data_IF_020947288115
#
_entry.id   IF_020947288115
#
_cell.length_a   1.000
_cell.length_b   1.000
_cell.length_c   1.000
_cell.angle_alpha   90.00
_cell.angle_beta   90.00
_cell.angle_gamma   90.00
#
_symmetry.space_group_name_H-M   'P 1'
#
loop_
_entity.id
_entity.type
_entity.pdbx_description
1 polymer ?
#
# COMPACT_ATOMS: atom_id res chain seq x y z
N UNK A 1 10.17 -5.28 9.88
CA UNK A 1 8.88 -4.38 9.56
C UNK A 1 8.85 -4.96 7.87
N UNK A 2 7.51 -5.01 7.07
CA UNK A 2 7.72 -5.20 5.64
C UNK A 2 6.63 -4.15 5.43
N UNK A 3 6.89 -3.61 4.24
CA UNK A 3 6.13 -2.31 3.64
C UNK A 3 5.91 -2.65 2.36
N UNK A 4 4.55 -3.06 2.13
CA UNK A 4 4.01 -2.98 0.79
C UNK A 4 2.93 -2.03 0.20
N UNK A 5 3.87 -1.43 -1.47
CA UNK A 5 3.26 -0.48 -1.50
C UNK A 5 2.71 -1.14 -3.37
N UNK A 6 1.42 -1.29 -3.56
CA UNK A 6 0.75 -1.20 -4.44
C UNK A 6 0.04 -0.07 -5.30
N UNK A 7 0.57 0.38 -6.82
CA UNK A 7 -0.06 1.58 -7.37
C UNK A 7 -0.74 0.83 -8.37
N UNK A 8 -1.87 0.93 -8.56
CA UNK A 8 -2.87 0.78 -9.74
C UNK A 8 -3.59 2.34 -10.65
N UNK A 9 -3.30 2.09 -11.99
CA UNK A 9 -4.15 3.05 -12.69
C UNK A 9 -4.82 2.45 -13.25
N UNK A 10 -6.25 2.84 -12.85
CA UNK A 10 -7.39 2.64 -13.41
C UNK A 10 -8.06 2.90 -14.28
N UNK A 11 -8.96 2.24 -15.41
CA UNK A 11 -9.49 3.12 -16.51
C UNK A 11 -10.33 4.09 -15.69
N UNK A 12 -10.40 5.17 -16.44
CA UNK A 12 -11.36 6.74 -16.57
C UNK A 12 -13.27 6.09 -15.87
N UNK A 13 -13.73 4.97 -16.91
CA UNK A 13 -15.03 4.57 -16.45
C UNK A 13 -14.79 3.71 -14.99
N UNK A 14 -13.70 3.17 -14.86
CA UNK A 14 -13.64 2.22 -13.57
C UNK A 14 -12.96 2.44 -12.16
N UNK A 15 -12.89 4.09 -12.35
CA UNK A 15 -12.72 4.61 -10.29
C UNK A 15 -13.71 4.16 -9.38
N UNK A 16 -14.49 4.58 -9.96
CA UNK A 16 -15.49 4.39 -8.65
C UNK A 16 -15.42 2.70 -8.44
N UNK A 17 -15.17 1.23 -9.38
CA UNK A 17 -14.70 0.12 -9.09
C UNK A 17 -13.79 -0.09 -8.45
N UNK A 18 -12.84 0.16 -8.53
CA UNK A 18 -11.29 0.19 -8.45
C UNK A 18 -11.41 0.49 -6.49
N UNK A 19 -12.16 1.77 -6.42
CA UNK A 19 -12.20 2.82 -5.11
C UNK A 19 -13.16 1.79 -4.24
N UNK A 20 -13.84 1.06 -4.97
CA UNK A 20 -15.00 0.07 -4.17
C UNK A 20 -14.24 -1.13 -3.49
N UNK A 21 -13.42 -1.61 -4.42
CA UNK A 21 -13.06 -2.83 -3.86
C UNK A 21 -11.44 -2.53 -3.30
N UNK A 22 -11.17 -1.94 -3.56
CA UNK A 22 -10.56 -1.72 -2.42
C UNK A 22 -10.28 -0.93 -0.76
N UNK A 23 -11.59 -0.28 -0.62
CA UNK A 23 -12.29 0.19 0.25
C UNK A 23 -12.69 -1.13 0.96
N UNK A 24 -13.27 -2.08 0.15
CA UNK A 24 -13.57 -3.43 1.07
C UNK A 24 -12.64 -4.30 1.47
N UNK A 25 -11.77 -3.92 0.92
CA UNK A 25 -10.36 -5.33 1.13
C UNK A 25 -9.62 -4.24 2.39
N UNK A 26 -9.87 -3.03 2.55
CA UNK A 26 -8.61 -2.61 3.90
C UNK A 26 -9.30 -3.73 5.48
N UNK A 27 -10.56 -3.66 5.95
CA UNK A 27 -11.29 -4.43 7.07
C UNK A 27 -10.39 -5.96 6.75
N UNK A 28 -10.84 -6.44 6.08
CA UNK A 28 -10.15 -7.98 5.84
C UNK A 28 -8.85 -8.10 6.13
N UNK A 29 -7.96 -7.29 5.17
CA UNK A 29 -6.09 -7.02 5.48
C UNK A 29 -6.32 -6.60 6.68
N UNK A 30 -6.60 -5.53 7.56
CA UNK A 30 -6.23 -4.97 8.82
C UNK A 30 -6.52 -6.09 9.78
N UNK A 31 -7.65 -7.16 9.58
CA UNK A 31 -7.75 -7.95 10.39
C UNK A 31 -6.90 -9.27 10.62
N UNK A 32 -5.72 -9.43 9.17
CA UNK A 32 -4.74 -10.56 8.96
C UNK A 32 -3.55 -10.61 9.98
N UNK A 33 -3.59 -12.09 10.50
CA UNK A 33 -2.42 -11.94 11.50
C UNK A 33 -0.90 -11.17 10.75
N UNK A 34 -0.59 -10.41 11.48
CA UNK A 34 0.62 -9.63 11.16
C UNK A 34 0.71 -8.44 10.56
N UNK A 35 -0.69 -8.11 10.24
CA UNK A 35 -0.94 -6.68 9.60
C UNK A 35 -0.89 -5.93 10.75
N UNK A 36 0.05 -4.53 10.50
CA UNK A 36 0.08 -3.69 11.30
C UNK A 36 -0.45 -1.98 11.02
N UNK A 37 -0.76 -2.20 9.87
CA UNK A 37 -1.83 -1.32 8.84
C UNK A 37 -1.82 -1.29 7.72
N UNK A 38 -2.79 -1.00 6.68
CA UNK A 38 -3.89 -1.21 5.17
C UNK A 38 -4.03 0.21 5.13
N UNK A 39 -3.50 0.94 4.08
CA UNK A 39 -4.54 2.28 4.20
C UNK A 39 -4.69 2.22 2.17
N UNK A 40 -5.55 2.97 1.89
CA UNK A 40 -5.38 3.58 0.53
C UNK A 40 -5.43 5.29 -0.07
N UNK A 41 -4.53 5.37 -0.94
CA UNK A 41 -4.54 6.69 -0.73
C UNK A 41 -4.61 7.06 -2.60
N UNK A 42 -5.29 8.20 -2.82
CA UNK A 42 -6.11 8.53 -3.73
C UNK A 42 -4.98 9.34 -4.85
N UNK A 43 -4.14 10.06 -5.89
CA UNK A 43 -3.59 10.94 -6.65
C UNK A 43 -4.51 12.27 -5.85
N UNK A 44 -3.61 13.07 -5.69
CA UNK A 44 -4.09 14.63 -5.92
C UNK A 44 -4.36 15.18 -7.40
N UNK A 45 -3.14 15.05 -7.59
CA UNK A 45 -2.94 15.32 -9.66
C UNK A 45 -3.56 14.35 -10.56
N UNK A 46 -4.07 13.59 -10.21
CA UNK A 46 -4.50 12.43 -11.41
C UNK A 46 -5.49 11.10 -10.37
N UNK A 47 -6.56 11.33 -10.87
CA UNK A 47 -7.68 10.95 -9.89
C UNK A 47 -8.03 9.03 -10.35
N UNK A 48 -6.89 8.57 -11.18
CA UNK A 48 -6.80 7.66 -11.85
C UNK A 48 -6.26 6.91 -11.35
N UNK A 49 -5.46 7.06 -10.67
CA UNK A 49 -3.74 6.54 -9.36
C UNK A 49 -4.57 6.44 -8.22
N UNK A 50 -4.30 4.85 -7.86
CA UNK A 50 -4.61 4.60 -6.23
C UNK A 50 -3.79 3.93 -5.79
N UNK A 51 -2.92 4.14 -4.44
CA UNK A 51 -2.18 3.34 -4.12
C UNK A 51 -2.74 2.55 -2.55
N UNK A 52 -2.08 1.16 -2.33
CA UNK A 52 -2.20 0.66 -1.29
C UNK A 52 -1.08 0.56 -0.70
N UNK A 53 -1.34 0.87 0.51
CA UNK A 53 0.11 1.13 1.58
C UNK A 53 -0.26 -0.06 2.87
N UNK A 54 0.59 -1.32 2.86
CA UNK A 54 0.52 -2.34 3.91
C UNK A 54 1.50 -2.45 4.77
N UNK A 55 1.47 -2.39 5.96
CA UNK A 55 2.52 -2.72 7.00
C UNK A 55 2.55 -4.04 7.43
N UNK A 56 3.34 -4.87 7.33
CA UNK A 56 3.40 -6.25 7.84
C UNK A 56 4.72 -6.51 8.91
N UNK A 57 4.42 -7.17 10.26
CA UNK A 57 5.55 -7.45 10.83
C UNK A 57 6.30 -8.12 10.66
N UNK A 58 6.23 -9.22 9.82
CA UNK A 58 6.92 -10.14 9.13
C UNK A 58 6.81 -10.44 7.76
N UNK A 59 8.04 -11.05 7.06
CA UNK A 59 7.92 -11.56 5.71
C UNK A 59 7.08 -12.86 5.57
N UNK A 60 6.96 -13.76 6.51
CA UNK A 60 6.08 -14.81 6.66
C UNK A 60 4.80 -14.21 6.63
N UNK A 61 4.64 -13.81 7.58
CA UNK A 61 2.62 -13.35 7.69
C UNK A 61 2.24 -12.31 6.64
N UNK A 62 3.34 -11.40 5.86
CA UNK A 62 3.27 -11.07 4.72
C UNK A 62 2.63 -12.15 3.52
N UNK A 63 3.76 -13.05 3.68
CA UNK A 63 4.09 -14.08 2.18
C UNK A 63 2.61 -15.17 2.83
N UNK A 64 1.91 -15.57 4.19
CA UNK A 64 0.83 -16.05 4.31
C UNK A 64 -0.50 -15.11 3.34
N UNK A 65 -0.70 -13.56 3.41
CA UNK A 65 -1.32 -12.93 3.21
C UNK A 65 -1.82 -12.62 1.26
N UNK A 66 -0.16 -12.90 0.73
CA UNK A 66 -0.18 -13.29 -0.62
C UNK A 66 -0.67 -14.44 -1.23
N UNK A 67 -0.72 -15.41 -0.47
CA UNK A 67 -1.58 -16.67 -0.36
C UNK A 67 -2.70 -16.86 -0.40
N UNK A 68 -3.23 -15.76 0.26
CA UNK A 68 -4.68 -15.79 0.58
C UNK A 68 -5.42 -15.41 -0.54
N UNK A 69 -7.21 -15.84 -0.40
CA UNK A 69 -8.42 -15.40 -1.48
C UNK A 69 -8.25 -14.09 -1.43
N UNK A 70 -8.18 -13.30 -0.26
CA UNK A 70 -7.78 -11.34 -0.55
C UNK A 70 -6.99 -10.88 -1.51
N UNK A 71 -5.97 -11.58 -1.44
CA UNK A 71 -4.78 -11.09 -2.58
C UNK A 71 -5.35 -11.61 -3.71
N UNK A 72 -5.63 -12.82 -4.71
CA UNK A 72 -6.39 -12.99 -5.27
C UNK A 72 -7.43 -11.93 -5.68
N UNK A 73 -8.17 -11.54 -4.90
CA UNK A 73 -9.37 -10.79 -5.36
C UNK A 73 -8.50 -9.09 -5.57
N UNK A 74 -7.12 -8.73 -5.14
CA UNK A 74 -6.97 -7.76 -5.32
C UNK A 74 -6.43 -7.71 -6.79
N UNK A 75 -5.55 -9.19 -7.26
CA UNK A 75 -4.74 -9.17 -8.28
C UNK A 75 -5.86 -9.28 -9.90
N UNK A 76 -7.42 -10.06 -8.99
CA UNK A 76 -8.46 -9.65 -9.86
C UNK A 76 -8.53 -8.15 -10.72
N UNK A 77 -8.58 -7.41 -9.93
CA UNK A 77 -8.42 -6.01 -10.39
C UNK A 77 -8.28 -5.60 -11.53
N UNK A 78 -7.07 -6.37 -12.23
CA UNK A 78 -6.29 -5.72 -13.78
C UNK A 78 -6.87 -5.55 -14.52
N UNK A 79 -8.51 -5.97 -14.51
CA UNK A 79 -9.38 -5.70 -15.71
C UNK A 79 -10.03 -4.41 -15.34
N UNK A 80 -9.83 -4.07 -14.28
CA UNK A 80 -10.48 -2.68 -14.12
C UNK A 80 -8.88 -1.39 -14.62
N UNK A 81 -8.09 -1.46 -14.75
CA UNK A 81 -7.06 -0.75 -14.50
C UNK A 81 -5.99 -0.62 -16.41
N UNK A 82 -5.62 0.13 -16.13
CA UNK A 82 -5.07 0.77 -17.42
C UNK A 82 -4.02 -0.25 -17.98
N UNK A 83 -3.05 -0.41 -16.65
CA UNK A 83 -1.85 -1.25 -16.95
C UNK A 83 -1.92 -2.77 -15.66
N UNK A 84 -0.76 -3.60 -15.35
CA UNK A 84 -0.93 -4.47 -14.63
C UNK A 84 -0.76 -3.48 -13.10
N UNK A 85 -1.18 -3.99 -11.79
CA UNK A 85 -0.66 -3.59 -10.54
C UNK A 85 1.16 -3.25 -10.59
N UNK A 86 1.60 -2.03 -10.04
CA UNK A 86 2.62 -2.14 -9.87
C UNK A 86 3.00 -2.48 -8.47
N UNK A 87 3.04 -3.48 -7.81
CA UNK A 87 4.12 -4.19 -6.27
C UNK A 87 5.45 -3.94 -6.11
N UNK A 88 5.52 -3.20 -5.13
CA UNK A 88 6.94 -3.01 -4.12
C UNK A 88 6.45 -3.74 -3.08
N UNK A 89 8.25 -4.53 -2.63
CA UNK A 89 7.75 -4.66 -1.50
C UNK A 89 9.16 -4.22 -0.78
N UNK A 90 9.04 -3.41 0.73
CA UNK A 90 10.17 -3.06 1.32
C UNK A 90 10.56 -3.65 2.62
N UNK A 91 11.92 -4.11 2.88
CA UNK A 91 12.68 -4.70 4.19
C UNK A 91 12.81 -3.59 4.89
N UNK A 92 12.05 -2.75 5.92
CA UNK A 92 12.41 -1.58 6.71
C UNK A 92 13.11 -2.05 8.07
N UNK A 93 14.49 -1.98 8.31
CA UNK A 93 15.80 -2.80 9.53
C UNK A 93 15.49 -1.11 10.17
N UNK A 94 15.29 0.06 9.51
CA UNK A 94 15.29 1.63 10.17
C UNK A 94 14.14 2.41 10.18
N UNK A 95 13.75 3.59 11.01
CA UNK A 95 12.81 4.20 10.70
C UNK A 95 13.27 5.51 11.33
N UNK A 96 13.12 6.32 10.96
CA UNK A 96 13.99 7.66 11.60
C UNK A 96 12.21 8.95 11.55
N UNK A 97 12.06 9.78 12.56
CA UNK A 97 10.99 10.45 12.71
C UNK A 97 11.58 12.09 12.86
N UNK A 98 10.81 12.75 13.31
CA UNK A 98 11.27 14.34 13.27
C UNK A 98 12.54 14.46 14.31
N UNK A 99 12.76 13.87 15.06
CA UNK A 99 14.36 13.87 15.76
C UNK A 99 15.08 14.09 15.00
N UNK A 100 15.23 13.03 13.42
CA UNK A 100 16.15 13.33 13.11
C UNK A 100 16.41 14.71 11.65
N UNK A 101 15.35 15.15 11.26
CA UNK A 101 14.72 15.83 10.81
C UNK A 101 15.55 17.78 11.91
N UNK A 102 15.19 17.26 12.84
CA UNK A 102 15.35 18.34 13.77
C UNK A 102 17.61 18.76 13.63
N UNK A 103 18.19 17.29 13.94
CA UNK A 103 19.35 16.80 14.25
C UNK A 103 20.15 17.60 13.19
N UNK A 104 19.64 17.20 11.83
CA UNK A 104 20.36 17.17 10.67
C UNK A 104 19.85 18.64 10.62
N UNK A 105 19.11 19.66 10.63
CA UNK A 105 18.57 21.26 10.59
C UNK A 105 19.78 21.78 11.35
N UNK A 106 19.66 21.37 12.32
CA UNK A 106 20.27 22.26 13.46
C UNK A 106 22.12 22.70 12.99
N UNK A 107 22.90 21.43 12.16
CA UNK A 107 23.74 21.36 11.46
C UNK A 107 24.02 22.43 10.46
N UNK A 108 22.61 22.83 9.85
CA UNK A 108 22.85 23.76 8.86
C UNK A 108 23.45 25.58 8.82
N UNK A 109 23.61 25.64 10.08
CA UNK A 109 24.02 26.89 10.70
C UNK A 109 24.98 27.41 11.15
N UNK A 110 25.73 26.30 10.82
CA UNK A 110 27.58 26.55 11.17
C UNK A 110 28.26 26.34 10.44
#
# INVERSE_FOLDING_TARGET
MIIVRITMNALIEKQTEVKQTLLSMIELTENGKGCLSCRVFRGIEDKNVFTLIEEWETREDLDDHIKSDRFSVLLGTKSLLCEPPRIEIHTVFRSEGMETVNAVRSKRIQ
#
